data_IF_280903531514
#
_entry.id   IF_280903531514
#
_cell.length_a   1.000
_cell.length_b   1.000
_cell.length_c   1.000
_cell.angle_alpha   90.00
_cell.angle_beta   90.00
_cell.angle_gamma   90.00
#
_symmetry.space_group_name_H-M   'P 1'
#
loop_
_entity.id
_entity.type
_entity.pdbx_description
1 polymer ?
#
# COMPACT_ATOMS: atom_id res chain seq x y z
N UNK A 1 58.62 -26.85 20.16
CA UNK A 1 58.06 -25.54 19.70
C UNK A 1 57.46 -26.09 17.83
N UNK A 2 56.13 -26.50 18.68
CA UNK A 2 54.90 -26.56 17.42
C UNK A 2 54.93 -25.21 16.89
N UNK A 3 55.05 -25.25 15.64
CA UNK A 3 54.60 -23.81 14.59
C UNK A 3 53.23 -23.49 14.93
N UNK A 4 52.86 -22.39 15.35
CA UNK A 4 51.81 -21.53 15.05
C UNK A 4 51.17 -21.02 13.60
N UNK A 5 50.33 -21.65 13.10
CA UNK A 5 49.40 -21.40 12.50
C UNK A 5 49.75 -20.24 11.80
N UNK A 6 50.24 -19.52 10.91
CA UNK A 6 49.57 -18.18 10.39
C UNK A 6 48.16 -18.39 9.69
N UNK A 7 47.26 -17.87 10.53
CA UNK A 7 45.50 -18.19 9.76
C UNK A 7 44.51 -17.36 10.91
N UNK A 8 45.15 -16.75 11.46
CA UNK A 8 44.17 -16.48 12.59
C UNK A 8 44.34 -14.63 12.75
N UNK A 9 44.45 -14.03 11.27
CA UNK A 9 44.35 -12.31 11.64
C UNK A 9 42.76 -12.32 11.93
N UNK A 10 42.14 -11.44 12.76
CA UNK A 10 40.88 -10.91 12.97
C UNK A 10 40.53 -10.31 11.72
N UNK A 11 39.39 -10.85 11.03
CA UNK A 11 38.46 -10.03 9.79
C UNK A 11 38.21 -9.12 10.49
N UNK A 12 38.69 -7.89 10.27
CA UNK A 12 38.29 -6.77 10.59
C UNK A 12 37.30 -5.70 9.54
N UNK A 13 36.16 -5.91 10.13
CA UNK A 13 34.51 -5.62 9.31
C UNK A 13 34.86 -4.17 9.57
N UNK A 14 34.60 -3.42 8.42
CA UNK A 14 34.37 -2.00 8.38
C UNK A 14 33.17 -1.75 8.82
N UNK A 15 32.44 -0.89 9.88
CA UNK A 15 31.45 -0.59 10.60
C UNK A 15 30.24 -0.48 9.67
N UNK A 16 29.09 -0.37 9.86
CA UNK A 16 28.14 -0.40 8.84
C UNK A 16 27.80 0.82 8.92
N UNK A 17 27.57 1.61 7.32
CA UNK A 17 27.52 3.08 7.12
C UNK A 17 26.16 3.87 7.74
N UNK A 18 26.54 5.14 8.55
CA UNK A 18 25.28 5.82 9.69
C UNK A 18 24.24 6.20 8.53
N UNK A 19 22.99 6.20 9.07
CA UNK A 19 22.03 6.06 8.38
C UNK A 19 21.96 7.62 8.03
N UNK A 20 22.69 8.65 8.21
CA UNK A 20 22.68 10.06 8.07
C UNK A 20 23.54 10.21 6.25
N UNK A 21 24.28 9.45 6.57
CA UNK A 21 25.22 9.35 5.06
C UNK A 21 24.32 8.52 3.92
N UNK A 22 24.26 9.02 2.45
CA UNK A 22 24.22 8.82 1.37
C UNK A 22 25.55 7.36 0.44
N UNK A 23 25.40 6.40 0.11
CA UNK A 23 26.27 5.99 -0.55
C UNK A 23 26.29 6.45 -1.66
N UNK A 24 27.71 6.12 -2.66
CA UNK A 24 27.96 6.87 -4.16
C UNK A 24 26.17 6.08 -4.74
N UNK A 25 25.72 5.41 -4.84
CA UNK A 25 25.12 4.73 -5.77
C UNK A 25 23.85 5.87 -5.95
N UNK A 26 23.33 6.03 -4.25
CA UNK A 26 21.93 6.76 -3.87
C UNK A 26 22.64 8.00 -4.28
N UNK A 27 23.20 8.85 -4.33
CA UNK A 27 23.55 10.44 -4.55
C UNK A 27 23.93 10.30 -5.89
N UNK A 28 24.46 9.13 -6.81
CA UNK A 28 23.97 9.35 -8.44
C UNK A 28 22.61 9.26 -9.01
N UNK A 29 22.19 8.12 -8.18
CA UNK A 29 20.29 8.38 -8.28
C UNK A 29 20.06 9.42 -8.25
N UNK A 30 20.23 9.93 -7.25
CA UNK A 30 19.03 11.23 -6.68
C UNK A 30 19.62 12.12 -7.55
N UNK A 31 21.11 12.52 -7.97
CA UNK A 31 21.13 13.38 -9.11
C UNK A 31 20.31 13.66 -10.10
N UNK A 32 20.45 12.25 -10.35
CA UNK A 32 19.89 11.46 -12.22
C UNK A 32 18.53 11.68 -12.08
N UNK A 33 17.90 11.57 -11.19
CA UNK A 33 16.15 11.50 -10.66
C UNK A 33 15.83 13.32 -11.05
N UNK A 34 16.58 13.84 -9.75
CA UNK A 34 16.43 15.33 -10.06
C UNK A 34 16.46 16.21 -11.58
N UNK A 35 17.66 15.63 -11.80
CA UNK A 35 17.81 15.89 -13.93
C UNK A 35 17.26 16.07 -14.43
N UNK A 36 16.38 14.18 -14.56
CA UNK A 36 15.16 13.91 -15.12
C UNK A 36 14.14 14.76 -15.27
N UNK A 37 13.63 14.90 -13.56
CA UNK A 37 12.46 16.01 -13.15
C UNK A 37 12.60 17.44 -14.26
N UNK A 38 13.75 17.69 -13.54
CA UNK A 38 13.96 19.40 -13.83
C UNK A 38 13.75 18.87 -15.73
N UNK A 39 14.57 18.32 -16.33
CA UNK A 39 14.74 17.88 -17.98
C UNK A 39 13.40 17.83 -18.29
N UNK A 40 12.26 16.72 -17.61
CA UNK A 40 10.86 16.52 -17.67
C UNK A 40 10.12 18.26 -17.89
N UNK A 41 9.79 18.76 -16.69
CA UNK A 41 9.60 20.26 -16.20
C UNK A 41 10.09 21.27 -17.60
N UNK A 42 11.33 21.33 -18.03
CA UNK A 42 12.04 22.20 -19.02
C UNK A 42 11.48 21.67 -20.16
N UNK A 43 11.14 20.30 -20.64
CA UNK A 43 10.60 19.38 -21.98
C UNK A 43 8.91 20.11 -22.10
N UNK A 44 8.48 20.56 -21.17
CA UNK A 44 6.71 21.13 -20.73
C UNK A 44 6.84 22.27 -21.74
N UNK A 45 7.92 23.03 -21.40
CA UNK A 45 7.65 24.92 -22.08
C UNK A 45 8.55 24.60 -23.49
N UNK A 46 9.80 23.74 -24.03
CA UNK A 46 10.64 23.77 -24.40
C UNK A 46 11.20 22.92 -25.85
N UNK A 47 10.14 21.33 -25.51
CA UNK A 47 10.35 20.93 -26.44
C UNK A 47 8.65 19.69 -26.20
N UNK A 48 7.47 20.44 -26.28
CA UNK A 48 6.33 19.85 -25.46
C UNK A 48 5.90 18.34 -26.68
N UNK A 49 6.06 19.18 -28.11
CA UNK A 49 5.74 18.27 -29.36
C UNK A 49 6.62 17.03 -29.32
N UNK A 50 7.74 17.05 -29.58
CA UNK A 50 8.54 16.02 -29.68
C UNK A 50 8.55 15.21 -28.59
N UNK A 51 8.87 15.85 -27.04
CA UNK A 51 8.67 14.80 -26.37
C UNK A 51 7.52 14.63 -25.55
N UNK A 52 6.44 15.47 -25.56
CA UNK A 52 5.16 14.90 -24.49
C UNK A 52 4.22 14.09 -25.83
N UNK A 53 4.06 15.26 -27.44
CA UNK A 53 3.31 14.77 -28.47
C UNK A 53 3.61 13.50 -28.99
N UNK A 54 4.70 13.63 -29.28
CA UNK A 54 5.51 12.29 -30.48
C UNK A 54 5.79 11.23 -29.71
N UNK A 55 6.56 11.17 -28.57
CA UNK A 55 7.17 10.28 -27.81
C UNK A 55 6.56 9.50 -26.78
N UNK A 56 6.37 10.19 -25.78
CA UNK A 56 5.39 10.05 -24.37
C UNK A 56 4.46 9.42 -24.90
N UNK A 57 3.26 10.66 -25.95
CA UNK A 57 2.26 10.31 -25.76
C UNK A 57 1.46 8.99 -26.43
N UNK A 58 2.35 8.20 -27.57
CA UNK A 58 2.03 6.83 -28.06
C UNK A 58 2.28 5.61 -26.98
N UNK A 59 3.69 5.92 -26.04
CA UNK A 59 3.82 4.80 -25.51
C UNK A 59 3.00 4.64 -23.93
N UNK A 60 2.75 5.89 -23.37
CA UNK A 60 2.67 6.14 -21.75
C UNK A 60 0.64 6.74 -22.10
N UNK A 61 0.56 7.79 -23.04
CA UNK A 61 -0.45 8.07 -23.38
C UNK A 61 -2.07 7.51 -23.69
N UNK A 62 -1.62 6.90 -25.05
CA UNK A 62 -2.51 6.50 -25.86
C UNK A 62 -3.34 5.64 -25.12
N UNK A 63 -2.16 4.25 -24.72
CA UNK A 63 -2.34 3.05 -23.72
C UNK A 63 -3.06 3.34 -22.51
N UNK A 64 -3.26 4.40 -21.51
CA UNK A 64 -4.06 4.77 -20.59
C UNK A 64 -4.93 5.16 -21.27
N UNK A 65 -5.22 6.14 -22.47
CA UNK A 65 -6.53 6.72 -22.89
C UNK A 65 -7.29 5.65 -22.90
N UNK A 66 -6.76 4.34 -23.93
CA UNK A 66 -7.78 3.67 -24.82
C UNK A 66 -7.97 2.57 -23.25
N UNK A 67 -7.57 2.52 -22.16
CA UNK A 67 -7.81 1.99 -20.71
C UNK A 67 -8.56 2.66 -19.93
N UNK A 68 -8.73 3.71 -20.32
CA UNK A 68 -9.59 4.81 -19.48
C UNK A 68 -11.15 4.71 -20.74
N UNK A 69 -11.40 4.03 -21.72
CA UNK A 69 -11.81 4.33 -22.26
C UNK A 69 -13.33 3.41 -22.51
N UNK A 70 -14.52 3.37 -23.07
CA UNK A 70 -15.91 2.71 -22.70
C UNK A 70 -15.39 0.83 -23.21
N UNK A 71 -13.97 0.51 -23.90
CA UNK A 71 -14.26 -1.06 -24.05
C UNK A 71 -12.95 -1.31 -22.75
N UNK A 72 -12.04 -0.53 -22.10
CA UNK A 72 -11.06 -0.66 -21.53
C UNK A 72 -9.97 -2.28 -21.70
N UNK A 73 -9.62 -2.08 -22.95
CA UNK A 73 -9.13 -3.15 -24.42
C UNK A 73 -7.28 -2.73 -24.45
N UNK A 74 -6.72 -2.44 -23.68
CA UNK A 74 -5.11 -1.94 -23.90
C UNK A 74 -4.45 -2.52 -23.33
N UNK A 75 -3.40 -3.86 -23.97
CA UNK A 75 -2.63 -4.56 -23.64
C UNK A 75 -1.36 -4.03 -23.01
N UNK A 76 -0.79 -4.48 -22.01
CA UNK A 76 0.57 -4.36 -21.81
C UNK A 76 1.49 -4.45 -22.96
N UNK A 77 2.59 -3.49 -23.24
CA UNK A 77 3.77 -3.61 -23.77
C UNK A 77 5.01 -3.69 -23.23
N UNK A 78 5.92 -4.29 -23.95
CA UNK A 78 7.25 -4.76 -23.67
C UNK A 78 8.11 -3.25 -22.85
N UNK A 79 8.50 -2.42 -23.62
CA UNK A 79 8.17 -1.43 -23.21
C UNK A 79 7.67 0.18 -21.89
N UNK A 80 6.42 -0.42 -21.60
CA UNK A 80 6.09 0.14 -21.09
C UNK A 80 6.19 -0.47 -19.67
N UNK A 81 6.55 -1.81 -19.45
CA UNK A 81 6.92 -2.79 -18.28
C UNK A 81 7.71 -2.64 -18.21
N UNK A 82 8.68 -1.93 -18.82
CA UNK A 82 10.00 -2.17 -18.40
C UNK A 82 10.08 -0.58 -17.88
N UNK A 83 9.69 0.26 -18.48
CA UNK A 83 9.81 1.77 -17.93
C UNK A 83 8.87 1.59 -16.64
N UNK A 84 7.71 1.03 -16.46
CA UNK A 84 7.21 1.28 -15.36
C UNK A 84 7.87 0.32 -14.43
N UNK A 85 8.71 -0.46 -14.63
CA UNK A 85 8.94 -1.46 -13.37
C UNK A 85 10.97 -0.85 -12.61
N UNK A 86 11.68 -0.08 -14.26
CA UNK A 86 12.58 0.53 -13.55
C UNK A 86 12.77 1.41 -13.21
N UNK A 87 11.69 2.62 -13.51
CA UNK A 87 10.98 4.12 -12.21
C UNK A 87 10.73 3.61 -11.09
N UNK A 88 9.82 2.39 -10.87
CA UNK A 88 9.62 1.77 -9.40
C UNK A 88 11.00 1.66 -8.70
N UNK A 89 11.70 1.13 -9.16
CA UNK A 89 13.02 0.55 -8.37
C UNK A 89 13.87 1.63 -8.29
N UNK A 90 14.02 2.29 -9.27
CA UNK A 90 14.98 3.67 -8.92
C UNK A 90 13.94 4.37 -8.10
N UNK A 91 12.99 4.54 -7.84
CA UNK A 91 11.69 5.05 -6.75
C UNK A 91 12.35 4.64 -5.79
N UNK A 92 12.40 3.80 -5.43
CA UNK A 92 12.57 2.57 -3.76
C UNK A 92 13.39 3.03 -3.16
N UNK A 93 14.63 3.06 -4.03
CA UNK A 93 16.21 3.54 -3.79
C UNK A 93 16.54 4.85 -3.31
N UNK A 94 15.58 6.00 -4.21
CA UNK A 94 15.65 7.15 -3.78
C UNK A 94 14.81 7.86 -2.61
N UNK A 95 13.58 7.11 -2.49
CA UNK A 95 12.42 7.69 -1.59
C UNK A 95 12.99 6.81 -0.64
N UNK A 96 14.01 5.59 -0.12
CA UNK A 96 14.25 5.16 1.15
C UNK A 96 15.28 5.88 1.60
N UNK A 97 16.67 6.38 0.32
CA UNK A 97 17.75 7.15 1.11
C UNK A 97 17.13 8.54 1.58
N UNK A 98 15.99 8.98 0.99
CA UNK A 98 15.56 10.66 1.77
C UNK A 98 14.82 10.45 2.85
N UNK A 99 13.65 9.64 2.89
CA UNK A 99 12.94 8.88 4.20
C UNK A 99 14.27 8.96 5.48
N UNK A 100 15.25 8.13 4.88
CA UNK A 100 16.15 7.74 6.08
C UNK A 100 17.01 8.97 6.61
N UNK A 101 17.32 9.88 5.34
CA UNK A 101 17.83 11.12 5.90
C UNK A 101 17.16 12.09 6.64
N UNK A 102 15.84 12.23 6.24
CA UNK A 102 14.70 12.86 7.06
C UNK A 102 14.21 12.49 8.82
N UNK A 103 14.90 11.25 8.82
CA UNK A 103 14.67 10.53 10.07
C UNK A 103 13.38 10.24 9.92
N UNK A 104 12.29 9.79 8.86
CA UNK A 104 10.84 9.55 8.51
C UNK A 104 10.53 8.72 9.62
N UNK A 105 9.54 8.13 10.95
CA UNK A 105 9.51 7.21 11.64
C UNK A 105 8.69 6.08 10.44
N UNK A 106 9.28 4.77 10.83
CA UNK A 106 9.07 3.28 9.78
C UNK A 106 9.22 2.30 10.49
N UNK A 107 8.93 2.52 11.93
CA UNK A 107 8.06 1.30 12.48
C UNK A 107 7.21 0.75 12.55
N UNK A 108 6.33 -0.07 13.31
CA UNK A 108 5.09 -1.19 13.48
C UNK A 108 3.95 0.40 13.18
N UNK A 109 4.18 1.46 13.58
CA UNK A 109 2.78 2.25 13.83
C UNK A 109 2.80 3.28 12.49
N UNK A 110 4.12 3.39 11.46
CA UNK A 110 4.29 4.04 10.52
C UNK A 110 3.89 2.89 9.34
N UNK A 111 3.87 1.42 9.78
CA UNK A 111 3.56 0.32 8.71
C UNK A 111 2.04 0.55 9.26
N UNK A 112 1.11 0.20 9.64
CA UNK A 112 -0.40 0.64 10.14
C UNK A 112 -0.60 1.63 9.36
N UNK A 113 -0.07 3.09 9.71
CA UNK A 113 -0.85 4.49 8.90
C UNK A 113 -0.55 4.07 7.13
N UNK A 114 0.46 3.74 6.84
CA UNK A 114 0.32 2.87 5.02
C UNK A 114 -0.45 2.23 4.68
N UNK A 115 -0.72 1.35 5.71
CA UNK A 115 -1.70 0.40 5.08
C UNK A 115 -2.94 1.13 4.98
N UNK A 116 -3.30 1.38 5.78
CA UNK A 116 -4.81 1.95 5.67
C UNK A 116 -5.02 3.18 4.52
N UNK A 117 -3.41 3.96 4.11
CA UNK A 117 -3.81 4.71 2.93
C UNK A 117 -3.56 3.89 1.98
N UNK A 118 -2.82 2.68 1.56
CA UNK A 118 -3.12 1.70 0.28
C UNK A 118 -4.56 1.70 0.47
N UNK A 119 -5.71 1.56 1.17
CA UNK A 119 -6.81 0.76 0.79
C UNK A 119 -7.69 2.74 0.26
N UNK A 120 -7.16 3.56 0.61
CA UNK A 120 -7.62 4.82 0.16
C UNK A 120 -8.31 4.69 -1.36
N UNK A 121 -6.95 4.33 -1.90
CA UNK A 121 -7.20 4.18 -3.27
C UNK A 121 -8.42 3.39 -3.83
N UNK A 122 -8.72 2.06 -3.63
CA UNK A 122 -9.17 1.08 -4.24
C UNK A 122 -10.55 1.47 -4.32
N UNK A 123 -10.67 2.19 -2.54
CA UNK A 123 -12.15 2.32 -2.34
C UNK A 123 -12.53 3.73 -3.36
N UNK A 124 -12.25 4.78 -3.87
CA UNK A 124 -12.67 5.90 -4.74
C UNK A 124 -12.51 4.86 -6.01
N UNK A 125 -11.30 3.82 -6.32
CA UNK A 125 -11.41 3.15 -7.78
C UNK A 125 -12.77 2.46 -7.92
N UNK A 126 -13.53 2.05 -7.07
CA UNK A 126 -14.47 1.45 -6.75
C UNK A 126 -16.03 2.58 -7.18
N UNK A 127 -16.11 3.49 -6.47
CA UNK A 127 -16.71 4.40 -7.12
C UNK A 127 -16.45 5.18 -8.73
N UNK A 128 -15.63 4.92 -9.16
CA UNK A 128 -15.12 5.77 -10.37
C UNK A 128 -15.77 4.42 -11.41
N UNK A 129 -15.39 2.95 -11.04
CA UNK A 129 -15.72 1.46 -11.62
C UNK A 129 -16.98 1.82 -11.79
N UNK A 130 -17.85 2.34 -10.68
CA UNK A 130 -19.85 2.58 -10.69
C UNK A 130 -20.27 4.51 -11.56
N UNK A 131 -18.89 4.78 -11.79
CA UNK A 131 -20.08 5.97 -12.46
C UNK A 131 -20.51 6.77 -11.77
N UNK A 132 -19.67 6.72 -10.43
CA UNK A 132 -20.19 8.08 -9.34
C UNK A 132 -19.71 9.46 -9.65
N UNK A 133 -18.53 9.61 -10.48
CA UNK A 133 -17.63 10.83 -11.03
C UNK A 133 -18.45 10.93 -12.59
N UNK A 134 -18.50 11.97 -13.16
CA UNK A 134 -18.76 12.51 -14.28
C UNK A 134 -17.56 12.38 -15.02
N UNK A 135 -17.89 12.35 -16.16
CA UNK A 135 -16.98 12.29 -17.78
C UNK A 135 -15.35 13.21 -17.61
N UNK A 136 -15.68 13.99 -16.73
CA UNK A 136 -14.70 15.21 -16.69
C UNK A 136 -13.74 15.30 -15.40
N UNK A 137 -14.63 14.47 -14.43
CA UNK A 137 -13.63 13.98 -13.47
C UNK A 137 -13.18 12.86 -13.26
N UNK A 138 -13.61 11.71 -13.91
CA UNK A 138 -13.19 10.78 -14.07
C UNK A 138 -11.57 10.52 -14.14
N UNK A 139 -11.15 11.44 -15.01
CA UNK A 139 -9.61 10.86 -15.22
C UNK A 139 -8.89 11.11 -14.10
N UNK A 140 -9.47 12.18 -12.98
CA UNK A 140 -8.85 11.86 -11.71
C UNK A 140 -8.48 10.53 -10.95
N UNK A 141 -9.49 9.72 -11.04
CA UNK A 141 -9.79 8.48 -10.43
C UNK A 141 -9.32 7.67 -11.93
N UNK A 142 -8.47 7.65 -12.95
CA UNK A 142 -7.74 6.67 -13.81
C UNK A 142 -6.57 6.45 -13.54
N UNK A 143 -5.64 5.68 -13.70
CA UNK A 143 -4.18 5.69 -13.11
C UNK A 143 -3.68 5.86 -14.64
N UNK A 144 -2.19 6.55 -14.68
CA UNK A 144 -1.95 6.89 -13.39
C UNK A 144 -1.97 8.03 -12.43
N UNK A 145 -3.13 9.15 -12.73
CA UNK A 145 -3.44 9.98 -12.26
C UNK A 145 -3.43 10.06 -11.02
N UNK A 146 -4.54 8.85 -10.34
CA UNK A 146 -4.93 8.92 -8.86
C UNK A 146 -3.89 8.42 -7.76
N UNK A 147 -2.56 7.92 -8.55
CA UNK A 147 -1.77 7.77 -7.88
C UNK A 147 -0.96 9.32 -7.69
N UNK A 148 -0.99 10.13 -8.86
CA UNK A 148 -0.01 11.46 -8.33
C UNK A 148 -0.76 12.32 -7.04
N UNK A 149 -1.98 12.36 -7.73
CA UNK A 149 -2.86 13.18 -6.62
C UNK A 149 -2.86 12.74 -5.19
N UNK A 150 -3.25 11.29 -5.20
CA UNK A 150 -3.17 10.84 -3.55
C UNK A 150 -1.71 10.64 -2.98
N UNK A 151 -0.63 10.70 -3.70
CA UNK A 151 0.96 10.81 -3.14
C UNK A 151 0.94 12.22 -2.67
N UNK A 152 -0.12 13.35 -3.73
CA UNK A 152 -0.17 14.34 -3.09
C UNK A 152 -0.64 14.97 -1.57
N UNK A 153 -1.80 14.34 -1.35
CA UNK A 153 -2.51 14.08 -0.21
C UNK A 153 -1.86 13.35 1.00
N UNK A 154 -1.44 12.67 0.84
CA UNK A 154 -0.32 11.77 1.45
C UNK A 154 0.75 12.39 2.03
N UNK A 155 1.52 13.40 1.47
CA UNK A 155 2.60 14.18 1.39
C UNK A 155 2.24 15.45 2.16
N UNK A 156 1.04 15.90 1.70
CA UNK A 156 0.65 17.24 2.37
C UNK A 156 -0.29 17.02 3.57
N UNK A 157 -0.35 15.53 4.19
CA UNK A 157 -1.37 15.39 4.98
C UNK A 157 0.01 15.08 6.28
N UNK A 158 1.15 14.75 6.07
CA UNK A 158 2.45 14.32 6.33
C UNK A 158 2.85 15.71 7.26
N UNK A 159 3.43 16.59 5.90
CA UNK A 159 3.81 17.63 6.27
C UNK A 159 3.09 18.78 7.22
N UNK A 160 1.90 18.56 6.85
CA UNK A 160 0.68 19.56 7.74
C UNK A 160 1.10 18.86 9.32
N UNK A 161 0.82 17.52 9.13
CA UNK A 161 1.10 16.81 10.81
C UNK A 161 2.16 17.54 11.04
N UNK A 162 3.28 17.16 10.59
CA UNK A 162 4.39 17.75 10.84
C UNK A 162 4.53 18.93 11.30
N UNK A 163 4.37 20.15 10.52
CA UNK A 163 4.51 21.73 11.15
C UNK A 163 3.45 22.08 11.94
N UNK A 164 2.11 21.25 11.93
CA UNK A 164 1.12 21.36 12.89
C UNK A 164 1.63 21.08 14.45
N UNK A 165 1.99 19.97 14.58
CA UNK A 165 1.58 19.18 15.45
C UNK A 165 3.31 18.34 16.08
N UNK A 166 4.19 18.68 15.11
CA UNK A 166 5.85 17.62 15.66
C UNK A 166 6.38 18.31 16.99
N UNK A 167 5.89 19.90 17.29
CA UNK A 167 6.59 20.64 18.44
C UNK A 167 6.33 19.53 19.83
N UNK A 168 5.28 19.35 19.78
CA UNK A 168 4.46 18.06 21.32
C UNK A 168 5.20 17.11 21.11
N UNK A 169 5.70 16.61 20.08
CA UNK A 169 6.47 15.28 19.93
C UNK A 169 7.14 14.61 21.32
N UNK A 170 7.10 13.49 21.76
CA UNK A 170 7.90 13.22 22.83
C UNK A 170 7.77 13.63 24.07
N UNK A 171 6.36 14.83 24.24
CA UNK A 171 6.28 15.22 25.44
C UNK A 171 5.41 14.13 25.90
N UNK A 172 5.56 14.47 27.75
CA UNK A 172 4.65 13.46 28.43
C UNK A 172 4.03 13.79 29.19
N UNK A 173 3.42 15.39 28.86
CA UNK A 173 2.35 15.59 29.83
C UNK A 173 1.46 15.86 29.03
N UNK A 174 0.41 15.78 29.98
CA UNK A 174 -1.23 15.50 29.36
C UNK A 174 -1.51 16.55 28.47
N UNK A 175 -1.22 18.01 28.87
CA UNK A 175 -1.34 19.31 28.05
C UNK A 175 -1.22 19.40 26.69
N UNK A 176 0.48 18.55 26.31
CA UNK A 176 0.93 18.70 25.04
C UNK A 176 0.03 17.89 24.51
N UNK A 177 -0.49 16.75 24.90
CA UNK A 177 -1.03 15.67 24.41
C UNK A 177 -2.15 15.98 23.74
N UNK A 178 -3.25 16.69 24.96
CA UNK A 178 -4.42 17.43 24.18
C UNK A 178 -3.77 18.53 23.13
N UNK A 179 -3.27 19.17 23.39
CA UNK A 179 -3.10 20.09 22.27
C UNK A 179 -2.44 19.76 21.23
N UNK A 180 -1.64 18.69 20.85
CA UNK A 180 -1.10 17.98 19.74
C UNK A 180 -2.66 17.38 19.26
N UNK A 181 -3.09 16.73 19.81
CA UNK A 181 -4.54 15.97 19.26
C UNK A 181 -5.46 16.81 18.79
N UNK A 182 -5.80 17.68 19.38
CA UNK A 182 -6.60 19.12 19.03
C UNK A 182 -6.27 20.01 18.03
N UNK A 183 -4.75 20.20 17.51
CA UNK A 183 -4.45 20.95 16.62
C UNK A 183 -4.39 19.88 15.50
N UNK A 184 -4.01 18.46 15.16
CA UNK A 184 -3.97 17.06 14.25
C UNK A 184 -5.40 17.20 14.07
N UNK A 185 -6.35 17.17 14.85
CA UNK A 185 -7.71 16.99 14.27
C UNK A 185 -8.40 18.10 13.88
N UNK A 186 -7.93 19.46 14.44
CA UNK A 186 -8.80 20.91 13.68
C UNK A 186 -8.17 20.71 12.00
N UNK A 187 -6.86 20.04 11.89
CA UNK A 187 -6.34 20.16 10.11
C UNK A 187 -6.88 18.87 9.59
N UNK A 188 -7.01 17.64 10.00
CA UNK A 188 -6.99 16.68 9.39
C UNK A 188 -9.01 16.58 9.52
N UNK A 189 -9.77 17.34 10.17
CA UNK A 189 -11.14 17.93 9.70
C UNK A 189 -11.07 18.52 8.82
N UNK A 190 -10.66 19.68 8.65
CA UNK A 190 -10.01 20.24 7.40
C UNK A 190 -10.14 19.65 6.28
N UNK A 191 -8.89 18.81 5.80
CA UNK A 191 -8.30 17.79 5.39
C UNK A 191 -9.79 16.50 4.29
N UNK A 192 -9.94 16.41 5.26
CA UNK A 192 -11.26 15.52 4.83
C UNK A 192 -12.28 16.69 4.29
N UNK A 193 -12.65 17.62 5.07
CA UNK A 193 -13.62 18.43 4.51
C UNK A 193 -13.60 18.80 2.94
N UNK A 194 -12.35 19.29 2.73
CA UNK A 194 -11.62 20.08 1.31
C UNK A 194 -11.48 18.92 0.37
N UNK A 195 -11.39 17.58 0.93
CA UNK A 195 -11.36 16.32 0.06
C UNK A 195 -12.71 15.67 -0.40
N UNK A 196 -13.61 16.00 0.55
CA UNK A 196 -14.87 15.90 0.06
C UNK A 196 -15.28 16.71 -0.88
N UNK A 197 -15.11 18.38 -0.77
CA UNK A 197 -15.43 19.34 -1.43
C UNK A 197 -14.84 19.53 -2.99
N UNK A 198 -13.37 18.98 -2.47
CA UNK A 198 -12.90 18.81 -4.39
C UNK A 198 -13.30 17.26 -5.34
N UNK A 199 -13.76 15.88 -4.30
CA UNK A 199 -13.88 15.23 -5.22
C UNK A 199 -14.89 14.59 -5.28
N UNK A 200 -15.86 14.61 -4.46
CA UNK A 200 -17.15 14.29 -4.39
C UNK A 200 -18.68 15.11 -4.38
N UNK A 201 -18.64 16.89 -3.65
CA UNK A 201 -19.14 17.47 -4.22
C UNK A 201 -19.37 17.42 -5.44
N UNK A 202 -18.82 17.55 -6.72
CA UNK A 202 -19.13 17.98 -8.12
C UNK A 202 -20.03 16.84 -8.62
N UNK A 203 -20.23 15.40 -8.16
CA UNK A 203 -21.31 14.45 -8.58
C UNK A 203 -22.37 14.91 -8.19
N UNK A 204 -22.56 15.54 -6.88
CA UNK A 204 -23.86 15.71 -6.12
C UNK A 204 -24.14 17.34 -6.73
N UNK A 205 -23.50 17.81 -7.11
CA UNK A 205 -24.23 19.48 -8.16
C UNK A 205 -24.76 18.96 -9.62
N UNK A 206 -24.05 17.95 -10.24
CA UNK A 206 -24.92 17.14 -11.30
C UNK A 206 -25.84 16.31 -11.45
N UNK A 207 -26.37 15.58 -9.45
CA UNK A 207 -27.71 15.13 -9.47
C UNK A 207 -28.64 15.64 -7.98
N UNK A 208 -29.19 17.06 -8.26
CA UNK A 208 -29.89 17.46 -7.51
C UNK A 208 -30.83 17.02 -6.87
N UNK A 209 -31.35 16.07 -7.71
CA UNK A 209 -32.65 15.25 -7.33
C UNK A 209 -32.81 13.94 -6.60
N UNK A 210 -31.10 13.97 -5.81
CA UNK A 210 -30.39 12.74 -5.34
C UNK A 210 -30.48 13.43 -3.94
N UNK A 211 -31.04 12.38 -2.54
CA UNK A 211 -30.61 12.81 -1.58
C UNK A 211 -29.01 12.77 -1.05
N UNK A 212 -28.35 13.78 -0.58
CA UNK A 212 -27.16 13.89 0.10
C UNK A 212 -27.48 13.18 1.92
N UNK A 213 -28.31 12.44 1.75
CA UNK A 213 -28.61 12.03 3.48
C UNK A 213 -27.16 11.22 4.03
N UNK A 214 -27.05 10.26 3.17
CA UNK A 214 -26.05 9.07 3.45
C UNK A 214 -24.94 9.68 3.43
N UNK A 215 -24.43 10.64 2.40
CA UNK A 215 -23.33 11.22 2.46
C UNK A 215 -23.21 12.18 3.29
N UNK A 216 -23.77 13.16 3.82
CA UNK A 216 -23.79 13.59 5.45
C UNK A 216 -23.57 12.84 6.26
N UNK A 217 -24.10 11.50 6.16
CA UNK A 217 -23.52 10.99 7.35
C UNK A 217 -22.02 10.23 7.62
N UNK A 218 -21.78 9.80 6.09
CA UNK A 218 -20.46 9.64 5.89
C UNK A 218 -19.46 10.93 6.33
N UNK A 219 -19.81 11.84 5.86
CA UNK A 219 -19.25 13.58 6.47
C UNK A 219 -18.96 13.02 8.09
N UNK A 220 -20.14 12.96 8.52
CA UNK A 220 -19.80 12.88 9.95
C UNK A 220 -19.13 11.85 10.78
N UNK A 221 -19.25 10.76 10.13
CA UNK A 221 -18.60 9.33 10.52
C UNK A 221 -17.33 9.54 10.57
N UNK A 222 -16.69 10.05 9.18
CA UNK A 222 -15.60 10.34 8.79
C UNK A 222 -15.20 11.09 9.70
N UNK A 223 -15.46 12.43 10.33
CA UNK A 223 -15.02 13.27 10.88
C UNK A 223 -14.82 13.01 12.58
N UNK A 224 -15.83 11.99 12.76
CA UNK A 224 -15.59 10.80 13.91
C UNK A 224 -14.50 9.82 14.39
N UNK A 225 -14.43 9.11 13.03
CA UNK A 225 -13.45 8.41 13.07
C UNK A 225 -12.07 9.08 12.76
N UNK A 226 -11.86 10.34 12.43
CA UNK A 226 -10.55 11.10 12.31
C UNK A 226 -10.49 11.19 14.21
N UNK A 227 -11.40 11.59 14.68
CA UNK A 227 -10.96 12.61 16.41
C UNK A 227 -10.81 10.47 17.07
N UNK A 228 -11.43 9.69 16.85
CA UNK A 228 -11.60 8.50 17.39
C UNK A 228 -9.72 7.86 16.94
N UNK A 229 -9.62 7.79 16.10
CA UNK A 229 -7.81 7.34 15.68
C UNK A 229 -6.87 8.29 16.48
N UNK A 230 -6.66 9.63 16.42
CA UNK A 230 -6.27 10.37 17.36
C UNK A 230 -6.25 10.43 18.95
N UNK A 231 -7.46 9.55 19.42
CA UNK A 231 -7.27 9.33 20.42
C UNK A 231 -6.71 8.19 20.73
N UNK A 232 -7.02 6.71 20.47
CA UNK A 232 -6.66 5.44 20.01
C UNK A 232 -4.58 6.04 19.92
N UNK A 233 -4.14 6.65 19.52
CA UNK A 233 -2.77 6.75 18.53
C UNK A 233 -2.14 7.68 19.64
N UNK A 234 -2.81 7.68 20.91
CA UNK A 234 -2.20 8.57 21.83
C UNK A 234 -0.39 8.02 22.20
N UNK A 235 0.10 9.42 22.21
CA UNK A 235 2.31 9.10 22.34
C UNK A 235 2.68 8.53 21.13
N UNK A 236 1.78 8.60 19.72
CA UNK A 236 2.82 8.06 18.31
C UNK A 236 3.16 9.29 17.82
N UNK A 237 4.09 9.49 16.89
CA UNK A 237 4.55 10.68 16.70
C UNK A 237 3.70 11.35 15.68
N UNK A 238 3.54 12.39 15.89
CA UNK A 238 2.50 13.57 15.00
C UNK A 238 1.90 12.91 13.60
N UNK A 239 3.32 12.86 12.34
CA UNK A 239 3.32 12.57 10.89
C UNK A 239 2.76 11.00 11.04
N UNK A 240 2.32 10.03 11.79
CA UNK A 240 1.95 9.04 11.93
C UNK A 240 0.95 8.71 12.36
N UNK A 241 0.46 9.76 13.70
CA UNK A 241 -0.89 10.01 14.18
C UNK A 241 -2.36 10.82 12.74
N UNK A 242 -1.49 11.92 12.27
CA UNK A 242 -1.77 13.17 10.78
C UNK A 242 -2.16 11.19 10.01
N UNK A 243 -1.09 10.95 9.21
CA UNK A 243 -1.57 9.63 8.18
C UNK A 243 -2.64 8.79 8.34
N UNK A 244 -2.50 7.82 9.94
CA UNK A 244 -3.46 7.07 10.21
C UNK A 244 -4.78 7.57 10.01
N UNK A 245 -5.02 8.80 11.19
CA UNK A 245 -6.46 9.38 11.37
C UNK A 245 -7.03 9.83 9.87
N UNK A 246 -6.41 10.86 8.87
CA UNK A 246 -7.02 10.88 7.24
C UNK A 246 -7.12 9.75 7.04
N UNK A 247 -6.62 8.65 6.59
CA UNK A 247 -6.61 7.75 5.58
C UNK A 247 -8.09 6.72 6.19
N UNK A 248 -8.00 6.84 7.75
CA UNK A 248 -9.37 6.06 7.80
C UNK A 248 -10.44 7.02 8.08
N UNK A 249 -10.86 7.76 8.04
CA UNK A 249 -11.32 8.99 7.60
C UNK A 249 -11.98 9.13 6.09
N UNK A 250 -10.79 8.91 4.93
CA UNK A 250 -11.44 8.92 3.52
C UNK A 250 -11.56 7.89 3.75
N UNK A 251 -10.99 6.67 4.39
CA UNK A 251 -11.83 5.39 3.62
C UNK A 251 -13.01 5.38 4.19
N UNK A 252 -13.27 5.78 5.60
CA UNK A 252 -15.02 5.68 6.31
C UNK A 252 -15.26 7.05 5.00
N UNK A 253 -15.14 7.60 5.22
CA UNK A 253 -16.42 8.78 3.60
C UNK A 253 -16.66 7.97 2.15
N UNK A 254 -15.43 7.04 1.54
CA UNK A 254 -15.52 6.87 0.29
C UNK A 254 -16.27 5.45 0.83
N UNK A 255 -16.35 4.60 1.87
CA UNK A 255 -17.30 3.75 1.74
C UNK A 255 -18.21 4.42 1.96
N UNK A 256 -18.66 5.25 2.89
CA UNK A 256 -19.99 5.80 3.11
C UNK A 256 -21.24 6.36 1.82
N UNK A 257 -19.69 6.67 1.04
CA UNK A 257 -20.61 6.89 -0.78
C UNK A 257 -20.75 5.92 -1.59
N UNK A 258 -20.23 4.45 -0.87
CA UNK A 258 -21.11 3.70 -1.21
C UNK A 258 -21.97 2.97 -1.42
N UNK A 259 -22.53 3.51 0.20
CA UNK A 259 -23.44 3.18 0.33
C UNK A 259 -24.83 4.10 0.20
N UNK A 260 -24.12 5.14 0.04
CA UNK A 260 -25.29 6.22 -0.82
C UNK A 260 -25.57 6.21 -2.34
N UNK A 261 -24.25 5.35 -2.81
CA UNK A 261 -24.74 5.29 -4.55
C UNK A 261 -26.11 3.52 -4.15
N UNK A 262 -25.45 2.71 -3.83
CA UNK A 262 -25.79 1.69 -3.68
C UNK A 262 -27.73 2.19 -3.20
N UNK A 263 -27.37 3.03 -2.11
CA UNK A 263 -29.46 3.31 -1.61
C UNK A 263 -30.02 4.15 -3.00
N UNK A 264 -29.34 5.44 -3.38
CA UNK A 264 -29.60 6.10 -4.84
C UNK A 264 -28.91 6.13 -5.32
N UNK A 265 -29.09 4.84 -6.47
CA UNK A 265 -28.08 5.31 -7.73
C UNK A 265 -28.73 6.19 -8.52
N UNK A 266 -27.66 6.48 -10.05
CA UNK A 266 -28.10 7.41 -10.33
C UNK A 266 -27.88 6.98 -11.82
N UNK A 267 -28.16 7.50 -13.26
CA UNK A 267 -28.20 7.07 -14.43
C UNK A 267 -26.58 7.03 -14.72
N UNK A 268 -26.05 5.75 -14.93
CA UNK A 268 -24.58 5.67 -15.54
C UNK A 268 -24.09 6.17 -16.63
N UNK A 269 -23.45 6.92 -17.03
CA UNK A 269 -23.12 7.22 -18.41
C UNK A 269 -22.63 6.06 -19.31
N UNK A 270 -22.23 5.34 -18.76
CA UNK A 270 -21.62 4.01 -19.66
C UNK A 270 -22.49 3.24 -20.01
N UNK A 271 -23.71 3.44 -19.21
CA UNK A 271 -24.89 2.65 -19.68
C UNK A 271 -25.34 1.15 -18.84
N UNK A 272 -24.42 0.96 -18.25
CA UNK A 272 -24.47 -0.10 -17.24
C UNK A 272 -25.47 -0.18 -16.18
N UNK A 273 -26.09 -0.84 -16.14
CA UNK A 273 -27.33 -1.49 -15.05
C UNK A 273 -26.76 -2.21 -14.08
N UNK A 274 -26.33 -1.46 -12.80
CA UNK A 274 -25.76 -2.23 -11.40
C UNK A 274 -26.84 -3.41 -11.35
N UNK A 275 -26.03 -4.17 -11.44
CA UNK A 275 -26.44 -5.52 -10.94
C UNK A 275 -27.32 -5.90 -9.46
N UNK A 276 -27.48 -7.10 -8.68
CA UNK A 276 -28.25 -7.27 -7.53
C UNK A 276 -26.46 -6.97 -6.31
N UNK A 277 -27.25 -5.97 -5.57
CA UNK A 277 -26.04 -5.62 -4.56
C UNK A 277 -25.97 -7.22 -4.16
N UNK A 278 -24.68 -7.50 -3.66
CA UNK A 278 -24.59 -8.75 -3.08
C UNK A 278 -23.01 -8.33 -1.65
N UNK A 279 -23.69 -9.09 -0.31
CA UNK A 279 -22.80 -8.18 0.46
C UNK A 279 -22.12 -9.29 0.99
N UNK A 280 -22.33 -10.58 0.76
CA UNK A 280 -21.56 -12.06 1.32
C UNK A 280 -20.36 -11.89 0.80
N UNK A 281 -20.13 -11.82 -0.11
CA UNK A 281 -18.57 -11.65 -0.69
C UNK A 281 -17.49 -11.12 0.54
N UNK A 282 -17.82 -10.30 1.25
CA UNK A 282 -16.99 -9.35 2.14
C UNK A 282 -16.73 -9.92 2.90
N UNK A 283 -17.47 -10.65 3.50
CA UNK A 283 -17.28 -11.91 4.45
C UNK A 283 -15.85 -13.14 4.18
N UNK A 284 -16.24 -13.60 3.01
CA UNK A 284 -15.14 -14.17 2.43
C UNK A 284 -13.93 -13.89 2.11
N UNK A 285 -14.20 -12.59 1.56
CA UNK A 285 -12.56 -12.09 0.83
C UNK A 285 -12.41 -11.43 1.82
N UNK A 286 -12.56 -10.66 2.73
CA UNK A 286 -11.73 -10.03 3.90
C UNK A 286 -12.23 -11.24 5.43
N UNK A 287 -12.69 -11.78 5.19
CA UNK A 287 -13.06 -12.37 6.78
C UNK A 287 -11.87 -13.82 6.99
N UNK A 288 -11.70 -14.85 5.35
CA UNK A 288 -10.64 -15.91 5.54
C UNK A 288 -8.99 -15.06 5.88
N UNK A 289 -9.13 -13.83 5.38
CA UNK A 289 -7.84 -13.56 5.34
C UNK A 289 -7.41 -12.72 6.57
N UNK A 290 -8.43 -12.69 7.23
CA UNK A 290 -8.26 -11.95 9.04
C UNK A 290 -8.02 -12.95 9.80
N UNK A 291 -8.84 -14.27 9.63
CA UNK A 291 -8.05 -15.41 10.35
C UNK A 291 -7.05 -15.99 10.18
N UNK A 292 -6.61 -16.11 8.77
CA UNK A 292 -5.05 -16.67 9.01
C UNK A 292 -4.61 -15.58 9.32
N UNK A 293 -4.37 -14.18 9.17
CA UNK A 293 -3.67 -13.08 10.08
C UNK A 293 -3.69 -13.00 11.69
N UNK A 294 -4.75 -13.18 11.97
CA UNK A 294 -4.95 -13.77 13.74
C UNK A 294 -3.73 -14.96 14.15
N UNK A 295 -4.20 -15.92 13.28
CA UNK A 295 -3.89 -17.25 12.97
C UNK A 295 -1.94 -16.96 13.62
N UNK A 296 -1.63 -16.14 12.63
CA UNK A 296 0.00 -15.51 12.25
C UNK A 296 0.24 -15.02 13.63
N UNK A 297 -0.60 -13.96 14.28
CA UNK A 297 -0.19 -13.04 15.31
C UNK A 297 -0.18 -14.02 16.36
N UNK A 298 -1.31 -14.93 16.47
CA UNK A 298 -1.22 -15.67 17.77
C UNK A 298 -0.30 -15.98 17.91
N UNK A 299 0.85 -17.19 16.31
CA UNK A 299 1.87 -17.69 16.52
C UNK A 299 2.67 -16.91 17.06
N UNK A 300 2.91 -15.47 16.51
CA UNK A 300 4.20 -14.59 16.92
C UNK A 300 4.59 -13.88 17.75
N UNK A 301 3.03 -13.66 18.57
CA UNK A 301 3.40 -12.35 19.33
C UNK A 301 3.46 -12.56 20.68
N UNK A 302 4.31 -13.66 21.11
CA UNK A 302 4.82 -14.19 22.20
C UNK A 302 6.55 -13.68 22.28
N UNK A 303 7.16 -14.09 21.02
CA UNK A 303 8.64 -13.49 20.24
C UNK A 303 8.42 -12.00 20.49
N UNK A 304 7.64 -11.69 19.61
CA UNK A 304 7.50 -10.09 19.40
C UNK A 304 7.47 -9.35 20.63
N UNK A 305 7.07 -9.82 21.58
CA UNK A 305 6.72 -9.20 22.74
C UNK A 305 8.10 -9.38 23.52
N UNK A 306 8.92 -10.69 23.69
CA UNK A 306 10.01 -10.91 24.13
C UNK A 306 11.23 -9.96 23.40
N UNK A 307 11.55 -9.57 22.03
CA UNK A 307 12.09 -9.08 21.52
C UNK A 307 11.93 -7.56 21.90
N UNK A 308 10.74 -7.08 21.47
CA UNK A 308 10.66 -5.61 21.97
C UNK A 308 11.12 -5.06 23.62
N UNK A 309 11.26 -6.54 24.46
CA UNK A 309 11.66 -5.83 26.24
C UNK A 309 13.18 -6.11 25.70
N UNK A 310 13.69 -6.48 24.79
CA UNK A 310 15.40 -6.51 24.68
C UNK A 310 15.85 -5.63 23.98
N UNK A 311 14.64 -4.52 23.85
CA UNK A 311 15.09 -3.08 22.47
C UNK A 311 15.44 -3.28 21.54
N UNK A 312 15.13 -4.74 20.79
CA UNK A 312 15.64 -4.56 19.82
C UNK A 312 14.38 -5.10 18.50
N UNK A 313 14.32 -4.85 17.32
CA UNK A 313 13.24 -5.11 15.94
C UNK A 313 13.95 -6.58 15.37
N UNK A 314 12.24 -6.90 15.01
CA UNK A 314 12.50 -8.17 14.42
C UNK A 314 12.99 -7.86 12.59
N UNK A 315 14.15 -8.74 12.55
CA UNK A 315 14.78 -9.03 11.42
C UNK A 315 15.87 -7.78 11.29
N UNK A 316 16.09 -6.96 12.09
CA UNK A 316 16.60 -5.65 12.17
C UNK A 316 17.79 -5.88 12.98
N UNK A 317 19.52 -6.04 12.34
CA UNK A 317 20.40 -6.10 13.10
C UNK A 317 21.23 -4.75 13.64
N UNK A 318 21.22 -4.98 15.14
CA UNK A 318 21.95 -3.59 15.77
C UNK A 318 22.46 -3.00 15.22
N UNK A 319 22.84 -1.27 15.61
CA UNK A 319 23.72 -0.54 14.67
C UNK A 319 25.18 -0.87 15.06
N UNK A 320 25.61 -0.50 13.92
CA UNK A 320 27.06 -0.72 13.70
C UNK A 320 27.96 -2.02 13.18
N UNK A 321 26.78 -3.37 12.93
CA UNK A 321 27.12 -4.31 12.85
C UNK A 321 26.48 -4.54 11.13
N UNK A 322 27.34 -4.88 10.18
CA UNK A 322 27.02 -5.05 8.97
C UNK A 322 26.41 -6.68 8.92
N UNK A 323 25.50 -6.53 8.10
CA UNK A 323 25.04 -7.91 6.81
C UNK A 323 26.26 -9.06 7.11
N UNK A 324 27.45 -8.55 6.43
CA UNK A 324 28.36 -9.46 6.08
C UNK A 324 29.28 -10.00 7.39
N UNK A 325 29.52 -9.06 8.45
CA UNK A 325 29.49 -9.47 9.73
C UNK A 325 28.55 -10.22 10.51
N UNK A 326 27.63 -10.27 10.51
CA UNK A 326 26.32 -11.03 11.22
C UNK A 326 26.17 -12.33 10.03
N UNK A 327 26.93 -12.28 9.37
CA UNK A 327 26.65 -13.72 8.35
C UNK A 327 27.52 -14.63 8.50
N UNK A 328 29.26 -14.24 9.28
CA UNK A 328 30.32 -14.52 8.75
C UNK A 328 30.31 -15.03 10.41
N UNK A 329 29.92 -14.82 11.11
CA UNK A 329 30.18 -14.61 12.90
C UNK A 329 29.07 -15.41 12.92
N UNK A 330 27.98 -16.32 12.70
CA UNK A 330 27.11 -16.77 12.72
C UNK A 330 26.91 -17.91 14.32
N UNK A 331 28.24 -18.23 14.61
CA UNK A 331 28.17 -19.11 15.65
C UNK A 331 28.02 -18.11 16.98
N UNK A 332 28.89 -16.57 16.85
CA UNK A 332 28.68 -15.78 17.91
C UNK A 332 27.05 -15.19 17.93
N UNK A 333 26.39 -15.04 16.85
CA UNK A 333 25.16 -14.40 17.16
C UNK A 333 24.00 -15.66 17.07
N UNK A 334 24.17 -16.73 16.78
CA UNK A 334 23.22 -17.52 17.37
C UNK A 334 22.42 -17.49 18.57
N UNK A 335 23.01 -17.03 19.72
CA UNK A 335 22.08 -16.72 20.99
C UNK A 335 21.37 -15.11 21.15
N UNK A 336 21.69 -14.63 20.22
CA UNK A 336 21.49 -13.07 20.42
C UNK A 336 19.85 -12.95 19.80
N UNK A 337 19.28 -12.25 20.78
CA UNK A 337 17.77 -12.38 20.45
C UNK A 337 16.84 -12.03 19.18
N UNK A 338 17.84 -10.99 18.17
CA UNK A 338 17.34 -11.08 16.86
C UNK A 338 17.64 -12.30 16.46
N UNK A 339 18.59 -12.63 16.29
CA UNK A 339 19.11 -14.26 15.52
C UNK A 339 17.52 -15.34 15.97
N UNK A 340 17.19 -15.81 17.29
CA UNK A 340 16.44 -16.61 17.98
C UNK A 340 14.48 -16.36 17.50
N UNK A 341 14.74 -15.19 18.28
CA UNK A 341 13.23 -14.38 18.12
C UNK A 341 12.85 -14.34 16.55
N UNK A 342 13.22 -13.38 15.84
CA UNK A 342 12.62 -12.83 14.99
C UNK A 342 12.27 -13.54 13.48
N UNK A 343 12.25 -14.56 13.41
CA UNK A 343 11.97 -15.70 12.56
C UNK A 343 9.93 -15.78 13.32
N UNK A 344 9.89 -15.99 14.16
CA UNK A 344 8.25 -15.77 14.92
C UNK A 344 7.50 -14.55 14.90
N UNK A 345 8.66 -13.29 15.61
CA UNK A 345 7.87 -12.32 15.81
C UNK A 345 7.48 -11.66 14.64
N UNK A 346 8.16 -11.88 13.72
CA UNK A 346 7.92 -11.53 12.24
C UNK A 346 6.46 -11.86 11.54
N UNK A 347 6.04 -12.44 12.62
CA UNK A 347 4.47 -13.14 11.56
C UNK A 347 3.63 -12.41 12.27
N UNK A 348 3.89 -11.65 13.19
CA UNK A 348 3.50 -10.65 14.35
C UNK A 348 2.93 -9.44 13.92
N UNK A 349 4.23 -9.15 13.01
CA UNK A 349 4.64 -7.58 12.44
C UNK A 349 3.28 -7.42 11.32
N UNK A 350 3.44 -6.45 11.44
CA UNK A 350 2.55 -5.59 10.84
C UNK A 350 2.50 -5.43 8.91
N UNK A 351 3.70 -5.23 8.89
CA UNK A 351 4.62 -5.73 7.57
C UNK A 351 3.84 -6.80 7.02
N UNK A 352 4.09 -8.07 7.62
CA UNK A 352 3.84 -9.49 7.06
C UNK A 352 2.19 -9.82 6.83
N UNK A 353 1.36 -9.18 8.23
CA UNK A 353 0.25 -9.55 8.47
C UNK A 353 -0.59 -8.29 7.61
N UNK A 354 -0.16 -7.60 7.05
CA UNK A 354 -0.73 -6.43 5.56
C UNK A 354 -0.41 -7.46 4.51
N UNK A 355 0.72 -7.94 4.15
CA UNK A 355 0.98 -8.35 3.05
C UNK A 355 0.44 -9.76 2.56
N UNK A 356 0.29 -10.62 4.11
CA UNK A 356 -0.46 -11.72 3.91
C UNK A 356 -1.63 -11.63 3.51
N UNK A 357 -2.83 -10.65 3.94
CA UNK A 357 -3.70 -10.22 4.45
C UNK A 357 -4.29 -9.73 2.42
N UNK A 358 -3.30 -8.61 1.91
CA UNK A 358 -3.47 -8.23 0.84
C UNK A 358 -3.56 -9.29 -0.29
N UNK A 359 -2.32 -10.22 -0.56
CA UNK A 359 -2.50 -11.26 -1.25
C UNK A 359 -3.30 -12.09 -1.54
N UNK A 360 -3.86 -12.63 -0.10
CA UNK A 360 -4.72 -13.80 0.25
C UNK A 360 -6.09 -12.86 -0.36
N UNK A 361 -7.11 -11.14 -0.03
CA UNK A 361 -7.55 -11.31 -0.31
C UNK A 361 -7.82 -10.99 -1.67
N UNK A 362 -6.67 -10.18 -2.65
CA UNK A 362 -6.96 -10.19 -4.30
C UNK A 362 -6.92 -11.82 -4.65
N UNK A 363 -6.59 -13.31 -4.10
CA UNK A 363 -6.72 -14.57 -4.91
C UNK A 363 -8.43 -14.60 -4.83
N UNK A 364 -8.61 -14.29 -3.60
CA UNK A 364 -9.82 -14.98 -2.81
C UNK A 364 -11.29 -14.16 -3.55
N UNK A 365 -10.49 -12.52 -3.64
CA UNK A 365 -11.70 -12.33 -4.84
C UNK A 365 -12.09 -12.46 -5.88
N UNK A 366 -10.82 -12.73 -6.54
CA UNK A 366 -10.59 -13.07 -8.16
C UNK A 366 -11.19 -14.38 -8.25
N UNK A 367 -10.83 -15.35 -7.28
CA UNK A 367 -11.94 -16.31 -6.93
C UNK A 367 -13.17 -16.74 -7.36
N UNK A 368 -13.82 -15.63 -5.74
CA UNK A 368 -15.04 -15.20 -5.60
C UNK A 368 -16.01 -14.89 -7.10
N UNK A 369 -14.96 -14.10 -7.73
CA UNK A 369 -15.73 -13.24 -9.02
C UNK A 369 -16.09 -13.89 -10.07
N UNK A 370 -14.85 -14.59 -10.50
CA UNK A 370 -14.95 -15.29 -11.70
C UNK A 370 -15.80 -16.83 -11.81
N UNK A 371 -15.40 -17.67 -10.51
CA UNK A 371 -16.12 -19.08 -10.47
C UNK A 371 -17.52 -18.66 -9.93
N UNK A 372 -18.00 -17.73 -9.57
CA UNK A 372 -19.23 -17.50 -8.40
C UNK A 372 -19.88 -16.15 -9.21
N UNK A 373 -19.65 -15.24 -10.26
CA UNK A 373 -20.03 -13.86 -10.72
C UNK A 373 -19.98 -14.04 -12.19
N UNK A 374 -19.25 -14.84 -12.74
CA UNK A 374 -19.04 -14.95 -14.22
C UNK A 374 -18.11 -13.39 -14.82
N UNK A 375 -17.53 -12.86 -13.49
CA UNK A 375 -16.51 -11.92 -13.74
C UNK A 375 -15.18 -12.27 -14.93
N UNK A 376 -14.89 -11.79 -16.07
CA UNK A 376 -13.38 -12.06 -16.61
C UNK A 376 -12.05 -11.47 -16.37
N UNK A 377 -11.14 -12.10 -16.09
CA UNK A 377 -10.06 -11.79 -15.52
C UNK A 377 -9.21 -11.03 -16.68
N UNK A 378 -8.32 -9.92 -16.76
CA UNK A 378 -8.02 -9.01 -17.03
C UNK A 378 -6.62 -8.78 -18.06
N UNK A 379 -6.15 -9.97 -16.96
CA UNK A 379 -4.28 -9.88 -16.49
C UNK A 379 -4.11 -11.35 -17.80
N UNK A 380 -3.19 -10.72 -18.24
CA UNK A 380 -2.69 -12.25 -19.31
C UNK A 380 -2.15 -13.07 -18.70
N UNK A 381 -1.19 -13.28 -17.63
CA UNK A 381 -0.99 -14.43 -16.64
C UNK A 381 -1.62 -14.36 -15.95
N UNK A 382 -2.63 -13.79 -15.17
CA UNK A 382 -3.88 -14.46 -14.07
C UNK A 382 -4.95 -15.51 -15.29
N UNK A 383 -4.74 -14.74 -16.23
CA UNK A 383 -6.27 -15.75 -17.19
C UNK A 383 -5.66 -16.91 -17.76
N UNK A 384 -4.41 -16.71 -17.73
CA UNK A 384 -3.55 -18.08 -17.87
C UNK A 384 -3.30 -19.05 -16.64
N UNK A 385 -3.27 -18.78 -15.51
CA UNK A 385 -3.47 -19.23 -14.17
C UNK A 385 -4.58 -19.77 -14.69
N UNK A 386 -6.08 -19.14 -14.51
CA UNK A 386 -7.15 -19.71 -14.56
C UNK A 386 -7.12 -20.81 -15.36
N UNK A 387 -7.16 -20.83 -17.02
CA UNK A 387 -6.93 -21.72 -17.81
C UNK A 387 -6.26 -22.52 -17.37
N UNK A 388 -5.39 -22.82 -16.67
CA UNK A 388 -4.78 -24.08 -16.43
C UNK A 388 -6.03 -24.68 -15.42
N UNK A 389 -6.10 -23.99 -14.34
CA UNK A 389 -7.03 -24.68 -13.42
C UNK A 389 -8.42 -25.26 -14.21
N UNK A 390 -9.21 -24.43 -14.84
CA UNK A 390 -10.01 -25.25 -15.72
C UNK A 390 -9.85 -26.72 -16.49
N UNK A 391 -8.47 -26.52 -17.16
CA UNK A 391 -8.09 -28.06 -17.73
C UNK A 391 -7.58 -28.92 -16.66
N UNK A 392 -7.09 -28.65 -15.10
CA UNK A 392 -6.87 -29.41 -14.13
C UNK A 392 -8.42 -30.14 -14.05
N UNK A 393 -9.59 -28.97 -13.83
CA UNK A 393 -10.84 -29.49 -13.29
C UNK A 393 -11.18 -30.29 -14.47
N UNK A 394 -11.18 -30.25 -15.88
CA UNK A 394 -11.43 -31.23 -16.68
C UNK A 394 -10.85 -32.36 -16.69
N UNK A 395 -9.66 -32.70 -16.26
CA UNK A 395 -8.61 -34.02 -16.16
C UNK A 395 -9.07 -34.65 -15.04
N UNK A 396 -9.43 -33.94 -13.69
CA UNK A 396 -10.01 -34.81 -12.63
C UNK A 396 -11.44 -34.96 -12.77
N UNK A 397 -12.10 -34.38 -13.22
CA UNK A 397 -13.83 -34.36 -13.53
C UNK A 397 -13.97 -33.70 -12.17
N UNK A 398 -13.52 -32.96 -11.69
CA UNK A 398 -14.32 -31.92 -10.94
C UNK A 398 -14.79 -30.52 -11.51
N UNK A 399 -16.54 -30.27 -10.79
CA UNK A 399 -17.17 -29.36 -11.14
C UNK A 399 -17.29 -28.14 -10.53
N UNK A 400 -16.08 -27.77 -10.13
CA UNK A 400 -14.96 -26.78 -9.41
C UNK A 400 -14.87 -25.00 -10.09
N UNK A 401 -16.23 -24.54 -10.57
CA UNK A 401 -16.14 -23.25 -10.79
C UNK A 401 -15.42 -23.38 -12.31
N UNK A 402 -14.76 -22.21 -12.51
CA UNK A 402 -14.15 -21.77 -14.40
C UNK A 402 -12.78 -22.12 -13.87
N UNK A 403 -12.45 -22.32 -12.78
CA UNK A 403 -10.99 -22.85 -12.46
C UNK A 403 -10.12 -21.81 -11.61
N UNK A 404 -10.60 -20.17 -11.24
CA UNK A 404 -9.65 -19.65 -10.35
C UNK A 404 -9.66 -19.47 -9.42
N UNK A 405 -10.15 -20.90 -8.57
CA UNK A 405 -9.26 -21.64 -7.20
C UNK A 405 -7.99 -21.65 -7.35
N UNK A 406 -7.26 -21.69 -8.93
CA UNK A 406 -6.12 -22.08 -8.79
C UNK A 406 -5.09 -20.57 -8.62
N UNK A 407 -5.76 -19.50 -8.76
CA UNK A 407 -5.10 -18.67 -8.67
C UNK A 407 -4.90 -18.19 -7.51
N UNK A 408 -6.12 -18.24 -6.56
CA UNK A 408 -6.28 -18.26 -5.25
C UNK A 408 -5.34 -18.96 -4.55
N UNK A 409 -4.60 -20.17 -5.19
CA UNK A 409 -4.15 -21.31 -4.39
C UNK A 409 -2.35 -21.05 -4.85
N UNK A 410 -2.30 -20.17 -5.84
CA UNK A 410 -1.35 -20.05 -6.45
C UNK A 410 -0.49 -18.48 -5.49
N UNK A 411 -1.61 -17.61 -5.40
CA UNK A 411 -1.66 -16.14 -4.70
C UNK A 411 -1.07 -16.61 -2.69
N UNK A 412 -1.57 -17.83 -2.52
CA UNK A 412 -1.75 -18.52 -1.26
C UNK A 412 -0.25 -18.90 -1.00
N UNK A 413 -0.01 -19.58 -2.21
CA UNK A 413 1.80 -20.05 -2.01
C UNK A 413 3.09 -19.46 -2.31
N UNK A 414 2.54 -18.30 -3.03
CA UNK A 414 3.47 -16.96 -2.91
C UNK A 414 3.56 -16.23 -1.79
N UNK A 415 2.83 -15.96 -1.70
CA UNK A 415 2.84 -15.23 0.00
C UNK A 415 3.22 -15.88 1.58
N UNK A 416 2.90 -17.17 0.94
CA UNK A 416 3.50 -17.78 1.94
C UNK A 416 5.04 -18.14 1.66
N UNK A 417 5.45 -18.04 0.36
CA UNK A 417 7.26 -18.26 0.10
C UNK A 417 7.80 -16.90 0.92
N UNK A 418 7.05 -15.57 0.28
CA UNK A 418 7.88 -14.42 0.47
C UNK A 418 7.83 -14.17 1.83
N UNK A 419 6.82 -14.72 2.60
CA UNK A 419 6.71 -14.92 4.38
C UNK A 419 7.82 -15.35 4.68
N UNK A 420 7.75 -17.04 4.19
CA UNK A 420 9.38 -17.73 4.40
C UNK A 420 10.49 -16.92 4.47
N UNK A 421 10.80 -16.42 2.82
CA UNK A 421 11.74 -15.80 2.72
C UNK A 421 12.32 -14.40 3.61
N UNK A 422 11.00 -13.87 3.77
CA UNK A 422 10.96 -12.36 4.80
C UNK A 422 11.05 -12.89 6.19
N UNK A 423 10.83 -14.07 6.64
CA UNK A 423 11.17 -14.21 8.10
C UNK A 423 12.56 -14.39 8.08
N UNK A 424 13.07 -15.33 7.11
CA UNK A 424 14.66 -15.70 7.42
C UNK A 424 15.86 -14.44 6.94
N UNK A 425 15.01 -13.39 6.27
CA UNK A 425 16.18 -12.52 6.00
C UNK A 425 16.88 -11.60 6.98
N UNK A 426 17.53 -11.04 7.30
CA UNK A 426 18.23 -9.82 8.05
C UNK A 426 18.55 -8.60 7.31
N UNK A 427 18.07 -7.91 7.94
CA UNK A 427 18.74 -6.26 7.01
C UNK A 427 19.29 -5.80 8.26
N UNK A 428 20.43 -4.67 7.48
CA UNK A 428 20.74 -3.49 8.80
C UNK A 428 20.18 -2.60 8.82
N UNK A 429 20.47 -1.37 10.44
CA UNK A 429 19.27 -0.86 10.47
C UNK A 429 19.19 -0.03 9.49
N UNK A 430 20.08 0.79 8.75
CA UNK A 430 19.83 1.49 8.03
C UNK A 430 19.07 1.38 6.73
N UNK A 431 18.94 0.02 6.35
CA UNK A 431 17.92 -0.67 5.33
C UNK A 431 16.75 -0.76 5.98
N UNK A 432 15.87 -0.22 6.93
CA UNK A 432 14.55 -0.29 7.93
C UNK A 432 13.66 0.14 6.65
N UNK A 433 13.60 1.71 6.12
CA UNK A 433 12.73 2.14 5.04
C UNK A 433 12.82 1.35 4.15
N UNK A 434 13.78 0.79 3.09
CA UNK A 434 14.12 -0.11 1.92
C UNK A 434 13.27 -1.45 2.69
N UNK A 435 13.58 -2.26 3.54
CA UNK A 435 12.60 -3.03 4.30
C UNK A 435 10.95 -2.63 3.61
N UNK A 436 10.68 -1.65 4.32
CA UNK A 436 9.01 -1.21 4.81
C UNK A 436 8.79 -1.15 3.47
N UNK A 437 9.15 -0.67 2.05
CA UNK A 437 8.77 0.51 0.63
C UNK A 437 8.72 -0.96 0.29
N UNK A 438 9.85 -2.09 0.39
CA UNK A 438 9.09 -3.49 -0.70
C UNK A 438 8.34 -4.27 -0.18
N UNK A 439 8.02 -4.21 1.06
CA UNK A 439 6.10 -4.40 1.59
C UNK A 439 5.66 -4.51 1.07
N UNK A 440 5.21 -2.85 1.02
CA UNK A 440 4.48 -1.87 0.82
C UNK A 440 4.18 -1.75 -0.78
N UNK A 441 5.09 -2.20 -1.99
CA UNK A 441 4.87 -2.13 -3.13
C UNK A 441 4.15 -3.87 -3.22
N UNK A 442 4.61 -4.67 -2.35
CA UNK A 442 4.08 -6.43 -2.71
C UNK A 442 2.83 -6.10 -2.23
N UNK A 443 2.26 -4.88 -1.28
CA UNK A 443 0.94 -4.97 -0.42
C UNK A 443 0.19 -4.21 -1.38
N UNK A 444 0.43 -3.06 -1.98
CA UNK A 444 -0.28 -2.68 -3.03
C UNK A 444 -0.74 -3.51 -4.11
N UNK A 445 0.04 -4.28 -4.70
CA UNK A 445 -0.08 -5.53 -5.77
C UNK A 445 -1.46 -6.23 -5.12
N UNK A 446 -0.92 -6.54 -4.26
CA UNK A 446 -2.40 -7.25 -3.73
C UNK A 446 -3.42 -6.55 -3.29
N UNK A 447 -3.66 -5.60 -2.16
CA UNK A 447 -4.66 -5.26 -1.23
C UNK A 447 -5.46 -4.17 -2.48
N UNK A 448 -4.82 -3.50 -2.83
CA UNK A 448 -5.90 -2.64 -3.99
C UNK A 448 -6.34 -3.69 -5.03
N UNK A 449 -5.80 -4.23 -5.97
CA UNK A 449 -6.81 -5.20 -6.26
C UNK A 449 -8.20 -5.85 -5.56
N UNK A 450 -7.86 -6.37 -4.70
CA UNK A 450 -8.38 -7.48 -4.14
C UNK A 450 -10.09 -6.37 -3.24
N UNK A 451 -9.34 -5.23 -2.65
CA UNK A 451 -10.71 -4.38 -2.35
C UNK A 451 -11.30 -3.60 -3.57
N UNK A 452 -10.69 -3.36 -4.42
CA UNK A 452 -11.40 -3.00 -6.06
C UNK A 452 -12.57 -4.16 -6.61
N UNK A 453 -12.02 -5.15 -6.46
CA UNK A 453 -12.56 -6.32 -6.71
C UNK A 453 -13.91 -6.81 -6.28
N UNK A 454 -13.59 -6.89 -4.73
CA UNK A 454 -14.67 -6.82 -3.73
C UNK A 454 -15.71 -5.68 -3.73
N UNK A 455 -15.27 -4.47 -4.22
CA UNK A 455 -15.81 -3.59 -3.78
C UNK A 455 -17.47 -3.67 -4.97
N UNK A 456 -16.48 -3.73 -6.57
CA UNK A 456 -17.03 -4.19 -7.48
C UNK A 456 -18.37 -5.21 -7.90
N UNK A 457 -17.60 -6.35 -6.59
CA UNK A 457 -18.82 -7.53 -6.09
C UNK A 457 -20.52 -6.82 -5.51
N UNK A 458 -19.87 -5.77 -4.79
CA UNK A 458 -20.70 -5.68 -3.54
C UNK A 458 -21.86 -4.80 -4.14
N UNK A 459 -20.98 -3.78 -5.28
CA UNK A 459 -22.03 -2.28 -6.38
C UNK A 459 -22.86 -3.36 -7.66
N UNK A 460 -22.62 -4.78 -7.70
CA UNK A 460 -22.71 -4.81 -9.29
C UNK A 460 -22.19 -4.34 -10.57
N UNK A 461 -21.02 -4.17 -10.54
CA UNK A 461 -20.31 -3.47 -11.17
C UNK A 461 -19.52 -3.16 -11.74
#
# INVERSE_FOLDING_TARGET
>A
MAAMSESDSPVTYEPALPSHLYTPVEKVLIWCSLGLFIAACSSLVLAYDTVWTETLRPIIWDPVVEDAGRAGDAGYTPQNTAIYTGSMLACVVVLQALFRRWNLPCDDRMTLALIAWVCVAPVMRVLEDADFFSSQADVLFISPIIHLHLAAWLIGTAVLSHIAASKWDGSRSDAAEHAQRNMLFAVMSVGIILQWWWLYAPAYGEHPDVSFAWGRGALVLAVASSWFMLVVTRGWPAITRGLLSFAVAAVVLGVGHWAQFMATPWAQESGRVSGDITLWPVVVVLGIPAAVCVALYRVGREDARQLTLTGHLPGVIPEGITLKQWEAEADQWKDHPVEFLSNKALLAHPMVLGMVFGQLCDGIATMVGIDMFGYGEKHPVSNQVILYGAEINKALGLELGEGAWLFALVKAMLVGLIVWLFAQMRVEDRQQHFRLLIVLAVLIVGLAPGLRDIGRLMLGV
#
